data_IF_425733196061
#
_entry.id   IF_425733196061
#
_cell.length_a   1.000
_cell.length_b   1.000
_cell.length_c   1.000
_cell.angle_alpha   90.00
_cell.angle_beta   90.00
_cell.angle_gamma   90.00
#
_symmetry.space_group_name_H-M   'P 1'
#
loop_
_entity.id
_entity.type
_entity.pdbx_description
1 polymer ?
#
# COMPACT_ATOMS: atom_id res chain seq x y z
N UNK A 1 35.56 32.93 27.75
CA UNK A 1 35.42 32.64 26.50
C UNK A 1 35.83 31.68 25.73
N UNK A 2 36.12 30.71 26.58
CA UNK A 2 36.38 28.95 26.58
C UNK A 2 35.14 28.19 26.23
N UNK A 3 34.20 28.80 26.99
CA UNK A 3 32.52 27.93 27.29
C UNK A 3 31.81 27.76 25.56
N UNK A 4 32.50 29.25 25.31
CA UNK A 4 31.48 29.29 23.64
C UNK A 4 32.25 28.50 22.43
N UNK A 5 33.52 28.88 22.87
CA UNK A 5 34.40 27.94 21.78
C UNK A 5 33.93 26.17 21.99
N UNK A 6 34.01 25.64 23.10
CA UNK A 6 33.58 24.17 23.04
C UNK A 6 32.50 23.67 22.72
N UNK A 7 31.52 25.22 23.14
CA UNK A 7 30.30 24.29 22.14
C UNK A 7 30.22 24.63 20.69
N UNK A 8 30.75 25.47 19.91
CA UNK A 8 31.12 25.43 18.54
C UNK A 8 31.45 24.02 18.14
N UNK A 9 32.43 24.27 18.50
CA UNK A 9 33.28 22.61 18.21
C UNK A 9 32.35 21.45 18.59
N UNK A 10 31.80 21.42 19.83
CA UNK A 10 30.84 20.18 19.90
C UNK A 10 29.60 19.84 18.55
N UNK A 11 28.72 21.33 18.20
CA UNK A 11 28.20 21.52 17.39
C UNK A 11 29.00 21.00 15.61
N UNK A 12 30.05 21.20 15.90
CA UNK A 12 30.48 21.12 14.31
C UNK A 12 30.68 19.40 14.38
N UNK A 13 31.45 19.19 15.84
CA UNK A 13 31.23 17.36 16.00
C UNK A 13 30.13 16.84 15.35
N UNK A 14 29.11 17.44 16.04
CA UNK A 14 27.72 16.60 15.99
C UNK A 14 27.52 16.93 14.58
N UNK A 15 27.52 17.76 13.94
CA UNK A 15 27.25 17.78 12.12
C UNK A 15 27.59 17.29 11.19
N UNK A 16 29.47 16.64 11.87
CA UNK A 16 29.74 16.01 11.12
C UNK A 16 29.37 14.15 11.26
N UNK A 17 29.36 13.91 12.51
CA UNK A 17 28.91 12.81 12.84
C UNK A 17 27.15 12.48 12.17
N UNK A 18 26.42 13.55 12.36
CA UNK A 18 24.64 13.42 11.30
C UNK A 18 25.36 13.15 10.17
N UNK A 19 26.45 14.36 9.58
CA UNK A 19 26.73 13.98 7.97
C UNK A 19 27.30 12.79 7.76
N UNK A 20 28.30 11.98 8.33
CA UNK A 20 28.43 11.12 8.02
C UNK A 20 27.64 9.66 8.16
N UNK A 21 26.21 10.06 9.22
CA UNK A 21 25.21 9.18 9.57
C UNK A 21 24.13 9.78 8.29
N UNK A 22 24.23 10.48 7.66
CA UNK A 22 23.49 10.74 6.74
C UNK A 22 24.15 9.55 5.26
N UNK A 23 25.33 10.60 5.36
CA UNK A 23 25.86 9.55 3.85
C UNK A 23 25.99 8.31 3.93
N UNK A 24 26.56 7.62 5.30
CA UNK A 24 26.38 5.98 5.43
C UNK A 24 25.06 5.47 4.95
N UNK A 25 23.57 5.89 5.84
CA UNK A 25 22.53 5.24 5.78
C UNK A 25 21.87 5.65 4.34
N UNK A 26 22.13 7.09 3.43
CA UNK A 26 21.42 7.13 2.37
C UNK A 26 22.14 6.99 1.10
N UNK A 27 23.15 6.29 1.23
CA UNK A 27 24.37 6.64 0.13
C UNK A 27 25.00 5.00 0.27
N UNK A 28 25.96 4.75 1.10
CA UNK A 28 27.28 3.73 0.88
C UNK A 28 25.85 2.40 1.41
N UNK A 29 24.97 2.04 2.63
CA UNK A 29 24.30 0.90 3.25
C UNK A 29 23.24 0.92 2.13
N UNK A 30 22.73 1.37 1.26
CA UNK A 30 21.76 1.34 0.23
C UNK A 30 22.48 0.40 -0.71
N UNK A 31 23.87 1.20 -1.56
CA UNK A 31 24.15 0.33 -1.95
C UNK A 31 24.92 -0.74 -2.54
N UNK A 32 25.81 -0.53 -0.61
CA UNK A 32 26.28 -2.20 -0.46
C UNK A 32 24.99 -3.32 -0.37
N UNK A 33 23.49 -2.83 0.23
CA UNK A 33 22.51 -3.51 0.19
C UNK A 33 21.63 -4.39 -0.85
N UNK A 34 21.80 -3.10 -1.74
CA UNK A 34 21.31 -3.74 -2.93
C UNK A 34 22.38 -4.55 -4.32
N UNK A 35 23.28 -4.54 -3.79
CA UNK A 35 24.44 -5.69 -4.08
C UNK A 35 24.42 -7.08 -3.47
N UNK A 36 24.14 -6.62 -2.07
CA UNK A 36 23.81 -8.29 -1.20
C UNK A 36 22.45 -8.83 -1.92
N UNK A 37 21.35 -8.27 -1.82
CA UNK A 37 20.37 -8.38 -2.51
C UNK A 37 20.31 -8.78 -3.46
N UNK A 38 20.66 -8.98 -4.66
CA UNK A 38 21.23 -9.54 -6.06
C UNK A 38 20.49 -11.11 -5.37
N UNK A 39 20.97 -11.88 -4.55
CA UNK A 39 20.43 -12.94 -4.42
C UNK A 39 18.92 -13.05 -3.91
N UNK A 40 18.10 -11.68 -3.72
CA UNK A 40 16.07 -11.97 -3.37
C UNK A 40 15.67 -11.81 -4.59
N UNK A 41 16.52 -11.28 -5.80
CA UNK A 41 16.07 -11.35 -6.76
C UNK A 41 15.68 -12.71 -7.67
N UNK A 42 15.02 -13.49 -6.93
CA UNK A 42 14.12 -14.60 -7.28
C UNK A 42 13.05 -14.59 -8.24
N UNK A 43 12.67 -14.98 -9.07
CA UNK A 43 11.83 -15.38 -10.08
C UNK A 43 10.41 -14.74 -9.18
N UNK A 44 10.35 -13.52 -9.49
CA UNK A 44 8.87 -13.26 -8.15
C UNK A 44 7.46 -14.02 -8.68
N UNK A 45 7.11 -15.19 -7.17
CA UNK A 45 5.99 -15.69 -6.86
C UNK A 45 5.19 -14.76 -7.74
N UNK A 46 4.55 -14.63 -8.94
CA UNK A 46 3.40 -13.99 -9.79
C UNK A 46 2.27 -13.47 -8.67
N UNK A 47 2.29 -13.98 -7.02
CA UNK A 47 1.34 -12.85 -6.38
C UNK A 47 2.08 -11.99 -5.37
N UNK A 48 3.30 -11.47 -5.96
CA UNK A 48 4.38 -10.73 -5.25
C UNK A 48 4.54 -9.11 -5.26
N UNK A 49 4.33 -8.41 -5.25
CA UNK A 49 5.13 -6.86 -5.83
C UNK A 49 6.40 -7.02 -5.65
N UNK A 50 6.68 -5.93 -6.73
CA UNK A 50 8.22 -5.73 -6.46
C UNK A 50 8.25 -4.00 -6.49
N UNK A 51 9.21 -3.87 -5.74
CA UNK A 51 10.01 -2.14 -5.86
C UNK A 51 10.73 -2.05 -6.94
N UNK A 52 10.84 -0.21 -7.54
CA UNK A 52 11.54 -0.21 -8.75
C UNK A 52 12.54 -0.70 -9.27
N UNK A 53 13.52 -1.13 -8.17
CA UNK A 53 14.46 -1.81 -8.12
C UNK A 53 14.33 -3.41 -8.13
N UNK A 54 13.46 -3.69 -8.61
CA UNK A 54 13.01 -5.29 -8.45
C UNK A 54 13.24 -5.72 -7.41
N UNK A 55 13.31 -5.28 -5.89
CA UNK A 55 13.53 -6.43 -5.00
C UNK A 55 11.62 -6.69 -4.50
N UNK A 56 11.39 -7.94 -4.03
CA UNK A 56 10.06 -8.75 -3.76
C UNK A 56 9.60 -7.58 -2.75
N UNK A 57 8.77 -7.09 -2.57
CA UNK A 57 7.45 -6.72 -2.09
C UNK A 57 6.60 -7.11 -1.47
N UNK A 58 5.31 -5.81 -0.91
CA UNK A 58 4.62 -6.87 -0.25
C UNK A 58 3.64 -7.96 -0.91
N UNK A 59 3.31 -8.83 -0.70
CA UNK A 59 2.17 -9.83 -1.38
C UNK A 59 0.72 -9.20 -1.34
N UNK A 60 0.72 -10.23 -2.90
CA UNK A 60 -1.00 -9.71 -3.12
C UNK A 60 -1.70 -10.58 -2.04
N UNK A 61 -2.66 -10.25 -1.42
CA UNK A 61 -3.43 -10.86 -0.56
C UNK A 61 -4.97 -10.52 -0.48
N UNK A 62 -5.22 -9.26 -1.38
CA UNK A 62 -6.73 -9.20 -1.42
C UNK A 62 -6.95 -8.66 -3.18
N UNK A 63 -8.31 -9.00 -3.56
CA UNK A 63 -8.76 -8.51 -4.97
C UNK A 63 -10.42 -8.22 -4.94
N UNK A 64 -10.57 -7.70 -6.16
CA UNK A 64 -11.69 -7.25 -6.41
C UNK A 64 -12.32 -7.61 -7.47
N UNK A 65 -13.48 -7.76 -7.93
CA UNK A 65 -14.18 -7.85 -8.88
C UNK A 65 -15.06 -6.66 -9.41
N UNK A 66 -14.95 -5.99 -10.41
CA UNK A 66 -15.98 -4.71 -10.49
C UNK A 66 -15.07 -3.76 -11.39
N UNK A 67 -16.05 -2.43 -12.01
CA UNK A 67 -15.16 -1.77 -12.48
C UNK A 67 -14.78 -0.50 -11.46
N UNK A 68 -13.65 0.31 -12.14
CA UNK A 68 -13.11 1.44 -11.51
C UNK A 68 -13.78 1.73 -10.80
N UNK A 69 -14.87 2.00 -10.88
CA UNK A 69 -15.93 3.30 -10.81
C UNK A 69 -16.31 2.84 -9.58
N UNK A 70 -17.16 1.52 -9.36
CA UNK A 70 -17.29 0.53 -8.01
C UNK A 70 -16.23 0.36 -7.50
N UNK A 71 -14.73 0.33 -7.26
CA UNK A 71 -13.92 0.46 -6.84
C UNK A 71 -13.58 1.28 -5.57
N UNK A 72 -13.91 2.51 -6.34
CA UNK A 72 -13.45 3.66 -5.58
C UNK A 72 -14.93 3.98 -5.05
N UNK A 73 -16.01 3.98 -5.14
CA UNK A 73 -17.11 4.37 -4.32
C UNK A 73 -17.04 3.26 -3.11
N UNK A 74 -17.11 2.18 -3.50
CA UNK A 74 -16.96 1.22 -2.46
C UNK A 74 -16.23 1.66 -1.35
N UNK A 75 -15.14 2.39 -1.71
CA UNK A 75 -13.35 2.87 -0.54
C UNK A 75 -14.33 3.65 0.11
N UNK A 76 -14.65 4.48 -0.81
CA UNK A 76 -15.68 5.79 -0.04
C UNK A 76 -16.71 5.51 0.71
N UNK A 77 -17.39 5.07 0.42
CA UNK A 77 -18.62 4.34 1.31
C UNK A 77 -17.94 3.70 2.55
N UNK A 78 -17.07 3.05 2.49
CA UNK A 78 -16.11 1.85 3.85
C UNK A 78 -15.06 3.32 4.49
N UNK A 79 -15.44 4.56 4.20
CA UNK A 79 -14.69 5.35 4.97
C UNK A 79 -13.24 5.48 4.51
N UNK A 80 -12.60 5.06 3.54
CA UNK A 80 -11.78 5.11 3.33
C UNK A 80 -11.27 6.18 2.11
N UNK A 81 -10.17 6.87 2.63
CA UNK A 81 -9.15 8.01 1.81
C UNK A 81 -8.59 7.73 0.40
N UNK A 82 -8.46 8.44 -0.24
CA UNK A 82 -7.42 7.76 -1.95
C UNK A 82 -6.30 8.27 -1.41
N UNK A 83 -5.34 7.56 -1.58
CA UNK A 83 -3.65 7.82 -1.14
C UNK A 83 -3.13 8.01 -2.15
N UNK A 84 -3.22 8.41 -2.68
CA UNK A 84 -2.58 8.85 -4.18
C UNK A 84 -2.79 10.09 -5.78
N UNK A 85 -1.91 10.68 -6.40
CA UNK A 85 -3.17 12.03 -7.01
C UNK A 85 -3.41 10.75 -7.87
N UNK A 86 -3.05 9.50 -8.43
CA UNK A 86 -3.85 9.22 -9.67
C UNK A 86 -5.07 8.55 -9.33
N UNK A 87 -5.73 7.95 -8.11
CA UNK A 87 -6.93 7.79 -7.67
C UNK A 87 -7.43 8.94 -7.41
N UNK A 88 -6.99 9.70 -6.99
CA UNK A 88 -7.73 11.26 -6.77
C UNK A 88 -8.61 11.80 -7.61
N UNK A 89 -7.55 11.64 -9.01
CA UNK A 89 -7.90 12.30 -10.60
C UNK A 89 -8.71 11.22 -10.83
N UNK A 90 -8.48 10.01 -10.89
CA UNK A 90 -9.38 8.85 -11.23
C UNK A 90 -10.91 9.57 -10.76
N UNK A 91 -11.03 9.44 -9.21
CA UNK A 91 -12.23 9.74 -8.70
C UNK A 91 -12.78 11.09 -9.32
N UNK A 92 -12.18 12.28 -9.43
CA UNK A 92 -12.73 13.51 -10.04
C UNK A 92 -13.29 13.29 -11.25
N UNK A 93 -12.22 12.42 -12.28
CA UNK A 93 -12.40 11.86 -13.69
C UNK A 93 -14.05 11.31 -13.64
N UNK A 94 -14.36 10.63 -12.90
CA UNK A 94 -15.65 9.96 -12.80
C UNK A 94 -16.75 10.69 -11.85
N UNK A 95 -16.39 11.73 -11.32
CA UNK A 95 -17.62 12.24 -10.74
C UNK A 95 -17.99 12.00 -9.09
N UNK A 96 -16.98 11.75 -8.54
CA UNK A 96 -17.12 10.97 -7.04
C UNK A 96 -16.15 11.98 -6.12
N UNK A 97 -16.95 12.42 -5.00
CA UNK A 97 -16.31 13.15 -4.30
C UNK A 97 -15.86 12.44 -3.10
N UNK A 98 -14.39 12.39 -3.42
CA UNK A 98 -13.43 12.31 -2.63
C UNK A 98 -12.87 13.45 -0.99
N UNK A 99 -13.54 13.00 -0.02
CA UNK A 99 -13.14 14.08 1.05
C UNK A 99 -11.69 14.04 0.94
N UNK A 100 -10.57 15.13 0.76
CA UNK A 100 -9.12 14.95 0.91
C UNK A 100 -8.97 16.36 2.17
N UNK A 101 -8.46 15.78 3.47
CA UNK A 101 -8.17 16.78 4.37
C UNK A 101 -6.82 16.20 4.85
N UNK A 102 -6.10 16.10 3.79
CA UNK A 102 -4.46 15.81 4.06
C UNK A 102 -3.10 16.84 3.80
N UNK A 103 -2.63 17.06 3.89
CA UNK A 103 -1.14 17.63 3.47
C UNK A 103 0.01 17.07 2.07
N UNK A 104 -0.31 15.91 2.89
CA UNK A 104 0.84 14.62 2.35
C UNK A 104 0.90 14.26 1.31
N UNK A 105 -0.03 14.40 0.73
CA UNK A 105 -0.39 14.40 -0.90
C UNK A 105 1.55 14.30 -2.00
N UNK A 106 1.92 14.87 -1.07
CA UNK A 106 3.24 14.98 -2.11
C UNK A 106 4.27 13.94 -1.16
N UNK A 107 3.96 13.53 -0.40
CA UNK A 107 4.86 12.31 -0.14
C UNK A 107 4.37 10.80 -0.73
N UNK A 108 4.12 10.38 -1.68
CA UNK A 108 3.30 9.00 -2.07
C UNK A 108 3.92 7.87 -1.53
N UNK A 109 3.03 7.24 -1.32
CA UNK A 109 3.24 5.66 -1.07
C UNK A 109 3.95 5.28 -2.01
N UNK A 110 5.27 4.42 -1.44
CA UNK A 110 6.37 4.17 -2.25
C UNK A 110 5.60 3.20 -3.62
N UNK A 111 6.12 3.49 -4.66
CA UNK A 111 5.59 2.82 -5.79
C UNK A 111 5.95 1.20 -5.88
N UNK A 112 4.79 0.69 -5.97
CA UNK A 112 4.77 -0.63 -6.00
C UNK A 112 4.79 -1.42 -7.18
N UNK A 113 4.91 -2.44 -8.03
CA UNK A 113 4.92 -2.68 -9.04
C UNK A 113 4.31 -4.05 -8.71
N UNK A 114 3.35 -4.37 -9.65
CA UNK A 114 3.03 -5.61 -10.46
C UNK A 114 3.40 -5.98 -11.37
N UNK A 115 3.59 -6.87 -12.11
CA UNK A 115 3.69 -7.43 -13.73
C UNK A 115 4.27 -6.49 -14.40
N UNK A 116 5.63 -5.46 -13.26
CA UNK A 116 6.41 -4.43 -14.12
C UNK A 116 5.04 -3.35 -14.35
N UNK A 117 4.21 -3.12 -14.18
CA UNK A 117 3.26 -1.86 -13.55
C UNK A 117 2.67 -1.50 -12.18
N UNK A 118 2.89 0.06 -12.52
CA UNK A 118 2.86 0.61 -11.45
C UNK A 118 1.20 0.55 -10.43
N UNK A 119 0.98 0.59 -9.84
CA UNK A 119 -0.47 0.64 -8.73
C UNK A 119 -1.15 1.58 -9.87
N UNK A 120 -2.30 0.49 -9.69
CA UNK A 120 -3.23 1.96 -10.72
C UNK A 120 -4.66 2.87 -9.95
N UNK A 121 -4.83 2.11 -8.64
CA UNK A 121 -5.32 2.85 -7.22
C UNK A 121 -4.81 2.54 -5.94
N UNK A 122 -5.01 3.49 -5.14
CA UNK A 122 -4.43 3.50 -3.64
C UNK A 122 -4.85 4.07 -2.75
N UNK A 123 -5.67 3.26 -1.90
CA UNK A 123 -6.50 3.66 -1.03
C UNK A 123 -5.84 3.68 0.94
N UNK A 124 -6.30 4.27 1.58
CA UNK A 124 -5.88 4.88 3.21
C UNK A 124 -6.80 4.58 4.17
N UNK A 125 -6.45 4.06 5.00
CA UNK A 125 -7.97 4.67 6.46
C UNK A 125 -6.86 4.75 7.63
N UNK A 126 -7.27 5.95 8.40
CA UNK A 126 -6.38 6.19 9.46
C UNK A 126 -6.63 5.50 10.86
N UNK A 127 -6.08 5.01 11.57
CA UNK A 127 -5.77 4.18 12.71
C UNK A 127 -5.84 5.21 13.84
N UNK A 128 -6.84 5.79 14.76
CA UNK A 128 -6.18 6.51 16.09
C UNK A 128 -6.24 7.78 15.24
N UNK A 129 -5.96 9.06 16.31
CA UNK A 129 -5.59 10.10 15.78
C UNK A 129 -4.08 10.76 15.72
N UNK A 130 -3.26 9.62 15.42
CA UNK A 130 -1.81 9.82 15.02
C UNK A 130 -1.42 9.76 13.17
N UNK A 131 -0.96 10.70 12.00
CA UNK A 131 -0.77 9.96 10.82
C UNK A 131 0.43 8.38 10.84
N UNK A 132 0.79 8.33 12.05
CA UNK A 132 1.89 7.40 11.35
C UNK A 132 1.10 6.26 11.70
N UNK A 133 0.16 5.82 11.91
CA UNK A 133 -0.54 4.28 12.15
C UNK A 133 -1.79 4.13 10.45
N UNK A 134 -1.92 3.56 9.86
CA UNK A 134 -2.79 3.54 8.71
C UNK A 134 -2.79 2.43 8.10
N UNK A 135 -4.10 1.58 8.00
CA UNK A 135 -4.34 0.79 7.08
C UNK A 135 -4.32 1.30 5.50
N UNK A 136 -3.63 0.47 4.88
CA UNK A 136 -3.80 1.06 3.31
C UNK A 136 -4.09 -0.10 2.41
N UNK A 137 -3.97 -0.26 0.74
CA UNK A 137 -4.06 -0.84 0.10
C UNK A 137 -3.82 -0.58 -0.99
N UNK A 138 -3.23 -0.85 -2.22
CA UNK A 138 -3.07 -0.60 -3.41
C UNK A 138 -3.29 -1.44 -4.35
N UNK A 139 -4.17 -1.53 -5.50
CA UNK A 139 -4.73 -1.79 -6.40
C UNK A 139 -3.77 -1.91 -8.08
N UNK A 140 -3.72 -3.39 -8.89
CA UNK A 140 -3.43 -3.36 -10.31
C UNK A 140 -4.77 -4.08 -10.84
N UNK A 141 -5.54 -3.36 -12.05
CA UNK A 141 -6.43 -3.67 -12.85
C UNK A 141 -5.58 -4.75 -13.53
N UNK A 142 -5.94 -6.52 -13.38
CA UNK A 142 -5.38 -7.69 -13.79
C UNK A 142 -5.86 -7.33 -15.95
N UNK A 143 -4.65 -7.85 -16.73
CA UNK A 143 -5.29 -7.83 -18.09
C UNK A 143 -6.59 -9.30 -18.51
N UNK A 144 -6.58 -10.00 -17.51
CA UNK A 144 -7.59 -11.03 -17.37
C UNK A 144 -8.82 -10.74 -16.84
N UNK A 145 -10.41 -10.25 -17.06
CA UNK A 145 -10.99 -10.02 -16.12
C UNK A 145 -11.09 -11.73 -15.35
N UNK A 146 -11.81 -11.62 -14.46
CA UNK A 146 -12.72 -12.42 -13.54
C UNK A 146 -13.16 -13.11 -14.16
N UNK A 147 -13.65 -14.55 -14.75
CA UNK A 147 -14.36 -15.40 -15.27
C UNK A 147 -15.76 -15.08 -15.14
N UNK A 148 -16.85 -14.12 -15.75
CA UNK A 148 -18.00 -14.20 -16.18
C UNK A 148 -18.96 -12.69 -15.10
N UNK A 149 -17.62 -12.16 -14.42
CA UNK A 149 -18.04 -11.33 -13.42
C UNK A 149 -17.38 -9.80 -13.44
N UNK A 150 -16.60 -9.62 -14.35
CA UNK A 150 -16.22 -8.31 -14.75
C UNK A 150 -14.55 -8.09 -14.56
N UNK A 151 -14.29 -6.92 -14.86
CA UNK A 151 -12.46 -6.66 -14.28
C UNK A 151 -12.20 -7.30 -13.05
N UNK A 152 -11.19 -7.88 -12.99
CA UNK A 152 -10.69 -8.14 -11.73
C UNK A 152 -9.34 -7.32 -11.40
N UNK A 153 -9.60 -7.14 -10.19
CA UNK A 153 -8.10 -6.30 -9.71
C UNK A 153 -7.62 -6.38 -8.86
N UNK A 154 -6.17 -7.18 -8.64
CA UNK A 154 -5.71 -7.79 -7.86
C UNK A 154 -4.84 -6.60 -6.44
N UNK A 155 -4.66 -6.60 -5.57
CA UNK A 155 -3.93 -5.62 -4.21
C UNK A 155 -3.53 -6.46 -3.41
N UNK A 156 -2.68 -5.28 -2.56
CA UNK A 156 -1.57 -5.65 -1.63
C UNK A 156 -2.18 -4.42 -0.23
N UNK A 157 -2.75 -5.18 0.26
CA UNK A 157 -3.45 -4.82 1.74
C UNK A 157 -2.03 -5.06 2.71
N UNK A 158 -1.69 -3.63 3.42
CA UNK A 158 -0.89 -3.89 4.34
C UNK A 158 -1.02 -2.13 5.34
N UNK A 159 -0.69 -2.89 6.61
CA UNK A 159 -0.93 -1.78 8.18
C UNK A 159 0.70 -1.26 8.10
N UNK A 160 0.18 0.13 7.78
CA UNK A 160 1.53 0.93 8.45
C UNK A 160 1.48 1.39 9.89
N UNK A 161 2.31 0.69 10.62
CA UNK A 161 2.43 0.87 11.91
C UNK A 161 3.10 1.68 13.03
N UNK A 162 3.69 2.35 12.09
CA UNK A 162 4.72 4.00 12.15
C UNK A 162 5.93 4.11 11.51
N UNK A 163 7.04 5.46 11.39
CA UNK A 163 7.41 5.87 11.30
C UNK A 163 9.03 4.99 12.21
N UNK A 164 10.04 4.55 11.38
CA UNK A 164 10.73 3.83 12.51
C UNK A 164 12.41 4.14 11.46
N UNK A 165 13.54 3.06 12.02
CA UNK A 165 14.80 3.24 11.58
C UNK A 165 14.67 1.97 10.80
N UNK A 166 14.78 1.83 9.45
CA UNK A 166 15.10 0.93 8.61
C UNK A 166 16.12 -0.62 9.46
N UNK A 167 16.25 -1.61 10.01
CA UNK A 167 17.21 -2.25 10.62
C UNK A 167 18.04 -2.67 9.53
N UNK A 168 18.00 -2.43 7.86
CA UNK A 168 18.94 -2.68 7.67
C UNK A 168 19.59 -1.96 6.19
N UNK A 169 18.81 -0.52 6.27
CA UNK A 169 19.45 0.54 5.56
C UNK A 169 19.91 1.90 7.13
N UNK A 170 19.43 2.06 7.96
CA UNK A 170 19.31 2.92 8.85
C UNK A 170 18.41 4.20 8.12
N UNK A 171 17.47 4.10 7.19
CA UNK A 171 16.95 4.75 6.62
C UNK A 171 15.61 4.49 7.60
N UNK A 172 15.47 6.20 7.21
CA UNK A 172 13.92 6.49 8.05
C UNK A 172 12.52 6.48 7.01
N UNK A 173 11.95 5.18 7.59
CA UNK A 173 11.06 4.35 6.51
C UNK A 173 9.83 3.84 7.56
N UNK A 174 9.04 3.91 6.51
CA UNK A 174 7.20 3.24 7.55
C UNK A 174 7.70 1.70 7.55
N UNK A 175 7.37 1.44 8.55
CA UNK A 175 7.76 -0.25 9.07
C UNK A 175 5.92 -0.62 8.87
N UNK A 176 5.73 -1.73 7.99
CA UNK A 176 4.66 -2.61 7.96
C UNK A 176 4.09 -3.40 9.22
N UNK A 177 3.37 -3.89 9.76
CA UNK A 177 2.66 -4.93 10.31
C UNK A 177 2.93 -5.68 9.82
N UNK A 178 3.18 -7.15 10.55
CA UNK A 178 3.37 -8.70 10.12
C UNK A 178 2.06 -9.48 9.64
N UNK A 179 0.94 -8.67 10.19
CA UNK A 179 -0.02 -9.85 10.12
C UNK A 179 -0.76 -9.37 8.47
N UNK A 180 -0.81 -9.81 7.54
CA UNK A 180 -1.28 -9.30 6.57
C UNK A 180 -2.75 -9.75 5.98
N UNK A 181 -3.21 -10.81 6.73
CA UNK A 181 -4.62 -11.58 6.96
C UNK A 181 -5.39 -10.43 7.44
N UNK A 182 -5.07 -10.42 8.67
CA UNK A 182 -5.82 -9.37 9.15
C UNK A 182 -5.98 -7.52 8.37
N UNK A 183 -4.91 -7.24 7.53
CA UNK A 183 -5.23 -6.24 6.96
C UNK A 183 -6.22 -6.40 5.61
N UNK A 184 -6.15 -7.75 4.98
CA UNK A 184 -7.05 -8.26 3.83
C UNK A 184 -8.47 -8.47 4.72
N UNK A 185 -8.21 -8.86 5.77
CA UNK A 185 -9.87 -9.40 6.09
C UNK A 185 -10.46 -7.81 6.66
N UNK A 186 -9.57 -7.26 7.14
CA UNK A 186 -9.89 -5.58 7.28
C UNK A 186 -10.80 -5.01 6.09
N UNK A 187 -9.89 -4.93 5.15
CA UNK A 187 -10.80 -4.34 4.00
C UNK A 187 -11.74 -4.65 3.53
N UNK A 188 -11.86 -6.32 3.19
CA UNK A 188 -13.16 -6.84 2.67
C UNK A 188 -13.90 -6.92 3.99
N UNK A 189 -13.85 -7.00 5.53
CA UNK A 189 -14.61 -6.30 6.22
C UNK A 189 -15.57 -5.46 6.19
N UNK A 190 -14.50 -4.32 6.19
CA UNK A 190 -15.08 -2.83 5.54
C UNK A 190 -16.21 -2.83 4.32
N UNK A 191 -15.76 -2.88 3.58
CA UNK A 191 -16.25 -3.53 1.74
C UNK A 191 -17.97 -3.91 2.12
N UNK A 192 -17.95 -5.23 2.96
CA UNK A 192 -19.42 -5.80 3.49
C UNK A 192 -20.09 -4.94 4.30
N UNK A 193 -19.24 -4.43 5.83
CA UNK A 193 -19.82 -3.42 6.56
C UNK A 193 -20.64 -2.02 5.74
N UNK A 194 -20.00 -1.76 4.57
CA UNK A 194 -20.35 -0.47 4.26
C UNK A 194 -21.59 -1.63 2.92
N UNK A 195 -22.12 -2.42 2.76
CA UNK A 195 -22.77 -3.10 1.68
C UNK A 195 -22.47 -3.26 0.49
N UNK A 196 -20.94 -2.77 0.27
CA UNK A 196 -20.62 -2.86 -1.50
C UNK A 196 -20.14 -4.69 -2.19
N UNK A 197 -20.23 -5.47 -1.12
CA UNK A 197 -19.96 -6.61 -1.43
C UNK A 197 -20.89 -7.46 -1.54
N UNK A 198 -21.07 -8.57 -2.44
CA UNK A 198 -21.93 -9.11 -3.10
C UNK A 198 -21.82 -10.82 -2.75
N UNK A 199 -20.87 -11.03 -2.75
CA UNK A 199 -20.11 -12.38 -2.72
C UNK A 199 -18.35 -11.91 -2.18
N UNK A 200 -17.56 -13.44 -1.23
CA UNK A 200 -16.54 -13.26 -1.60
C UNK A 200 -15.84 -14.97 -1.74
N UNK A 201 -14.87 -14.74 -2.60
CA UNK A 201 -14.45 -16.03 -2.63
C UNK A 201 -12.49 -16.24 -2.33
N UNK A 202 -11.87 -17.08 -2.37
CA UNK A 202 -10.25 -16.79 -2.36
C UNK A 202 -9.65 -17.65 -3.35
N UNK A 203 -8.42 -16.91 -3.78
CA UNK A 203 -8.09 -17.49 -4.78
C UNK A 203 -6.38 -17.53 -4.43
N UNK A 204 -5.80 -18.63 -4.91
CA UNK A 204 -4.28 -18.83 -4.39
C UNK A 204 -3.37 -17.58 -4.59
N UNK A 205 -2.75 -17.07 -3.60
CA UNK A 205 -1.85 -16.31 -2.90
C UNK A 205 -0.49 -16.40 -3.39
N UNK A 206 0.44 -16.26 -2.67
CA UNK A 206 1.99 -16.09 -2.16
C UNK A 206 2.38 -17.39 -1.80
N UNK A 207 1.45 -18.28 -0.89
CA UNK A 207 1.63 -19.58 -0.31
C UNK A 207 1.67 -19.28 1.25
N UNK A 208 1.41 -20.34 1.84
CA UNK A 208 1.21 -20.43 3.35
C UNK A 208 2.80 -19.61 3.87
N UNK A 209 2.69 -18.51 4.35
CA UNK A 209 4.49 -17.96 4.89
C UNK A 209 4.25 -17.30 6.01
N UNK A 210 5.26 -17.90 6.93
CA UNK A 210 5.36 -17.21 8.32
C UNK A 210 7.01 -16.56 8.39
N UNK A 211 7.45 -16.48 8.23
CA UNK A 211 8.92 -15.81 7.71
C UNK A 211 9.10 -14.89 6.71
N UNK A 212 8.10 -14.16 5.93
CA UNK A 212 8.05 -13.03 4.82
C UNK A 212 8.86 -12.36 5.13
N UNK A 213 9.55 -11.68 4.11
CA UNK A 213 10.04 -10.00 4.49
C UNK A 213 9.89 -9.45 2.93
N UNK A 214 9.34 -8.04 3.14
CA UNK A 214 8.89 -7.23 1.78
C UNK A 214 10.23 -6.62 2.01
N UNK A 215 10.06 -5.71 0.85
CA UNK A 215 11.15 -4.53 0.10
C UNK A 215 11.51 -3.56 1.18
N UNK A 216 10.76 -3.44 2.18
CA UNK A 216 11.57 -3.08 3.15
C UNK A 216 12.54 -3.43 4.62
N UNK A 217 12.32 -5.11 4.50
CA UNK A 217 12.99 -5.25 5.21
C UNK A 217 11.81 -6.40 6.43
N UNK A 218 10.91 -5.69 6.48
CA UNK A 218 10.01 -6.10 7.11
C UNK A 218 9.19 -7.39 7.31
N UNK A 219 9.18 -8.14 8.50
CA UNK A 219 8.99 -9.21 8.65
C UNK A 219 7.10 -9.00 8.56
N UNK A 220 6.89 -10.53 7.48
CA UNK A 220 5.15 -10.94 7.59
C UNK A 220 4.58 -12.30 7.64
N UNK A 221 3.63 -12.65 8.08
CA UNK A 221 3.07 -13.87 7.81
C UNK A 221 1.47 -13.41 6.84
N UNK A 222 1.14 -15.28 6.45
CA UNK A 222 0.11 -14.88 5.61
C UNK A 222 0.01 -16.20 5.41
N UNK A 223 -1.75 -17.12 5.38
CA UNK A 223 -2.01 -17.97 5.01
C UNK A 223 -2.31 -18.91 3.98
N UNK A 224 -1.39 -17.43 2.65
CA UNK A 224 -0.64 -17.11 1.54
C UNK A 224 -2.01 -17.74 0.46
N UNK A 225 -3.11 -17.00 1.15
CA UNK A 225 -4.53 -16.64 0.24
C UNK A 225 -4.73 -15.36 -0.54
N UNK A 226 -5.41 -15.34 -1.40
CA UNK A 226 -5.89 -13.69 -1.79
C UNK A 226 -7.35 -13.64 -1.36
N UNK A 227 -7.73 -13.34 -0.86
CA UNK A 227 -9.73 -13.02 -0.84
C UNK A 227 -9.97 -11.62 -1.57
N UNK A 228 -10.89 -12.63 -2.40
CA UNK A 228 -11.20 -11.62 -3.96
C UNK A 228 -13.14 -11.38 -3.25
N UNK A 229 -13.44 -9.80 -3.29
CA UNK A 229 -14.69 -9.72 -3.13
C UNK A 229 -15.29 -8.98 -4.49
N UNK A 230 -16.58 -9.96 -4.90
CA UNK A 230 -17.44 -8.97 -5.79
C UNK A 230 -17.98 -7.78 -5.75
N UNK A 231 -18.08 -6.93 -6.37
CA UNK A 231 -18.80 -5.61 -5.64
C UNK A 231 -19.83 -5.41 -6.50
N UNK A 232 -21.13 -4.74 -5.73
CA UNK A 232 -22.43 -4.90 -6.29
C UNK A 232 -22.34 -3.71 -7.00
N UNK A 233 -23.46 -3.93 -8.03
CA UNK A 233 -23.45 -2.70 -9.14
C UNK A 233 -24.52 -1.66 -8.27
N UNK A 234 -23.72 -0.79 -9.17
CA UNK A 234 -24.63 0.58 -8.43
C UNK A 234 -25.63 0.04 -8.60
N UNK A 235 -26.85 0.56 -7.66
CA UNK A 235 -27.94 0.69 -7.50
C UNK A 235 -28.78 1.81 -8.92
N UNK A 236 -29.15 1.02 -9.96
CA UNK A 236 -29.90 1.88 -10.89
C UNK A 236 -30.80 2.72 -10.42
N UNK A 237 -30.70 3.67 -10.21
CA UNK A 237 -31.91 4.33 -9.85
C UNK A 237 -33.40 4.17 -10.01
N UNK A 238 -34.08 4.07 -9.26
CA UNK A 238 -35.93 3.33 -10.03
C UNK A 238 -36.26 4.58 -10.30
N UNK A 239 -36.53 4.24 -11.14
CA UNK A 239 -37.11 5.80 -12.36
C UNK A 239 -37.96 6.39 -11.73
N UNK A 240 -37.65 7.84 -12.39
CA UNK A 240 -38.94 8.75 -12.53
C UNK A 240 -39.85 8.23 -13.75
N UNK A 241 -40.42 7.36 -13.61
CA UNK A 241 -42.14 6.85 -14.82
C UNK A 241 -42.20 8.84 -15.04
N UNK A 242 -42.11 8.93 -16.24
CA UNK A 242 -42.86 10.01 -17.30
C UNK A 242 -44.43 9.48 -17.35
N UNK A 243 -45.23 9.59 -16.52
CA UNK A 243 -46.60 9.31 -16.57
C UNK A 243 -47.18 10.59 -17.90
N UNK A 244 -47.05 9.87 -18.71
CA UNK A 244 -48.32 9.99 -19.69
C UNK A 244 -48.61 11.72 -20.36
#
# INVERSE_FOLDING_TARGET
MSRRLNMRVAFLLLGIVLAAYLAVSYFLVPELWLFHDDRRKVPLNPMVTSTEQGIPGDPINVGLVGSKEQIIRAFNAAGWDAADKVTLRSSVDIGLSVVLDRPDLDAPVSPLFYEGRKQDLAFEKPVGRSADQRNHVRFWQTPTPAEGDGPLWLGSASFDRGVGLSHDTGQITHHIGPDLDAERDLVIGDLKKAGQVSSTYEVPGVGATKTGRNGGGDPYFTDGKALVGVLRPAAVGSGAGIAK
#
